data_IF_422206197399
#
_entry.id   IF_422206197399
#
_cell.length_a   1.000
_cell.length_b   1.000
_cell.length_c   1.000
_cell.angle_alpha   90.00
_cell.angle_beta   90.00
_cell.angle_gamma   90.00
#
_symmetry.space_group_name_H-M   'P 1'
#
loop_
_entity.id
_entity.type
_entity.pdbx_description
1 polymer ?
#
# COMPACT_ATOMS: atom_id res chain seq x y z
N UNK A 1 5.98 -3.19 -10.89
CA UNK A 1 6.58 -2.76 -9.99
C UNK A 1 5.78 -3.28 -8.82
N UNK A 2 5.74 -3.77 -8.09
CA UNK A 2 5.36 -4.24 -6.39
C UNK A 2 5.41 -2.52 -5.66
N UNK A 3 4.42 -1.97 -4.79
CA UNK A 3 3.90 -1.11 -4.15
C UNK A 3 3.48 -1.21 -2.67
N UNK A 4 3.52 -1.15 -1.79
CA UNK A 4 2.54 -0.92 -0.71
C UNK A 4 2.61 0.65 -0.42
N UNK A 5 1.10 0.45 0.09
CA UNK A 5 0.44 2.08 0.10
C UNK A 5 0.27 1.67 1.63
N UNK A 6 0.55 2.72 2.55
CA UNK A 6 0.08 2.57 4.36
C UNK A 6 -1.15 4.24 4.11
N UNK A 7 -1.93 3.58 4.33
CA UNK A 7 -3.13 4.09 4.48
C UNK A 7 -3.09 4.76 5.72
N UNK A 8 -3.01 6.05 5.94
CA UNK A 8 -3.12 6.61 7.42
C UNK A 8 -4.32 7.58 7.61
N UNK A 9 -5.63 7.17 6.86
CA UNK A 9 -7.18 7.33 7.19
C UNK A 9 -7.33 8.75 6.20
N UNK A 10 -6.10 8.96 5.31
CA UNK A 10 -6.19 10.35 4.18
C UNK A 10 -7.15 10.10 3.46
N UNK A 11 -8.31 10.73 2.77
CA UNK A 11 -9.21 10.55 1.99
C UNK A 11 -8.78 10.85 0.32
N UNK A 12 -7.25 11.15 0.39
CA UNK A 12 -6.94 11.19 -0.84
C UNK A 12 -5.81 10.20 -1.23
N UNK A 13 -5.23 9.20 -0.69
CA UNK A 13 -5.03 7.79 -0.39
C UNK A 13 -4.97 6.88 -2.08
N UNK A 14 -6.58 7.14 -1.74
CA UNK A 14 -7.25 5.88 -2.81
C UNK A 14 -6.38 6.84 -4.47
N UNK A 15 -6.25 8.00 -4.21
CA UNK A 15 -6.46 8.85 -5.59
C UNK A 15 -4.72 8.26 -6.00
N UNK A 16 -4.00 8.46 -5.34
CA UNK A 16 -2.40 7.92 -5.26
C UNK A 16 -2.50 6.37 -6.02
N UNK A 17 -3.20 5.57 -5.30
CA UNK A 17 -3.55 4.11 -5.51
C UNK A 17 -3.71 3.96 -7.09
N UNK A 18 -4.70 4.91 -7.16
CA UNK A 18 -5.32 4.83 -8.87
C UNK A 18 -4.21 5.35 -9.68
N UNK A 19 -3.47 6.37 -9.48
CA UNK A 19 -2.54 6.54 -10.51
C UNK A 19 -1.54 5.64 -10.12
N UNK A 20 -0.78 4.75 -9.50
CA UNK A 20 -0.04 4.36 -9.56
C UNK A 20 -0.51 2.66 -10.11
N UNK A 21 -1.51 2.30 -9.99
CA UNK A 21 -2.22 1.23 -11.34
C UNK A 21 -2.44 1.58 -12.36
N UNK A 22 -2.47 2.99 -12.80
CA UNK A 22 -2.75 3.39 -13.79
C UNK A 22 -0.85 3.13 -15.04
N UNK A 23 -0.18 3.62 -14.18
CA UNK A 23 1.27 3.21 -14.44
C UNK A 23 1.70 2.08 -14.65
N UNK A 24 0.39 0.53 -14.34
CA UNK A 24 0.94 -0.88 -13.87
C UNK A 24 1.56 -1.45 -12.73
N UNK A 25 1.35 -0.34 -12.34
CA UNK A 25 2.14 -0.81 -10.39
C UNK A 25 0.74 -2.07 -9.70
N UNK A 26 1.33 -3.12 -9.89
CA UNK A 26 0.71 -3.63 -8.50
C UNK A 26 0.63 -3.34 -6.97
N UNK A 27 -0.77 -2.69 -6.59
CA UNK A 27 -0.52 -2.22 -5.33
C UNK A 27 -1.04 -2.79 -4.45
N UNK A 28 -0.51 -3.07 -3.21
CA UNK A 28 -1.47 -3.24 -1.27
C UNK A 28 -1.54 -2.54 -0.95
N UNK A 29 -2.45 -2.04 -0.29
CA UNK A 29 -3.03 -0.65 0.66
C UNK A 29 -3.08 -1.63 1.87
N UNK A 30 -2.67 -0.97 3.09
CA UNK A 30 -2.81 -1.66 4.67
C UNK A 30 -2.84 -0.32 5.49
N UNK A 31 -4.17 -0.36 6.56
CA UNK A 31 -3.83 0.65 7.46
C UNK A 31 -2.68 0.60 8.02
N UNK A 32 -2.42 2.24 8.74
CA UNK A 32 -1.18 2.37 9.43
C UNK A 32 -0.77 1.47 10.57
N UNK A 33 -2.16 1.13 11.33
CA UNK A 33 -2.00 0.80 12.51
C UNK A 33 -3.14 -0.98 12.55
N UNK A 34 -3.47 -1.60 11.10
CA UNK A 34 -3.56 -3.25 11.04
C UNK A 34 -2.32 -3.99 10.37
N UNK A 35 -1.03 -3.59 10.57
CA UNK A 35 -0.11 -4.59 10.21
C UNK A 35 1.00 -4.02 11.49
N UNK A 36 1.76 -4.96 11.21
CA UNK A 36 3.41 -4.95 12.12
C UNK A 36 4.44 -5.04 10.81
N UNK A 37 5.80 -4.90 11.57
CA UNK A 37 6.74 -4.86 10.32
C UNK A 37 7.29 -6.37 10.50
N UNK A 38 7.51 -7.54 11.08
CA UNK A 38 7.38 -8.44 10.85
C UNK A 38 5.94 -9.51 10.22
N UNK A 39 5.01 -8.75 10.01
CA UNK A 39 4.25 -9.02 8.41
C UNK A 39 4.65 -8.88 7.77
N UNK A 40 5.12 -7.45 7.71
CA UNK A 40 5.33 -6.89 6.05
C UNK A 40 6.70 -8.04 5.50
N UNK A 41 7.56 -7.60 6.57
CA UNK A 41 8.91 -8.64 6.12
C UNK A 41 8.33 -10.06 5.79
N UNK A 42 7.76 -10.29 6.24
CA UNK A 42 6.58 -11.73 5.51
C UNK A 42 6.42 -11.76 4.51
N UNK A 43 5.89 -10.52 4.17
CA UNK A 43 4.39 -10.63 2.84
C UNK A 43 5.61 -10.32 1.65
N UNK A 44 6.84 -9.79 1.74
CA UNK A 44 7.81 -8.74 1.03
C UNK A 44 9.29 -9.85 0.80
N UNK A 45 9.17 -11.20 1.50
CA UNK A 45 10.84 -11.56 1.13
C UNK A 45 10.43 -12.36 -0.27
#
# INVERSE_FOLDING_TARGET
MRLLMIDNYDSFTYNIVQYFGELGAEVTTLRNDEVTLDELDAMFQ
#
